data_IF_069314776075
#
_entry.id   IF_069314776075
#
_cell.length_a   1.000
_cell.length_b   1.000
_cell.length_c   1.000
_cell.angle_alpha   90.00
_cell.angle_beta   90.00
_cell.angle_gamma   90.00
#
_symmetry.space_group_name_H-M   'P 1'
#
loop_
_entity.id
_entity.type
_entity.pdbx_description
1 polymer ?
#
# COMPACT_ATOMS: atom_id res chain seq x y z
N UNK A 1 8.18 -40.85 -27.05
CA UNK A 1 7.19 -40.65 -25.82
C UNK A 1 8.35 -39.89 -24.60
N UNK A 2 9.79 -40.60 -24.68
CA UNK A 2 10.69 -40.42 -23.66
C UNK A 2 11.26 -39.21 -23.44
N UNK A 3 11.39 -38.34 -24.65
CA UNK A 3 12.31 -36.93 -24.70
C UNK A 3 11.22 -35.75 -23.80
N UNK A 4 9.80 -35.92 -23.81
CA UNK A 4 8.77 -34.84 -23.36
C UNK A 4 8.87 -34.79 -21.97
N UNK A 5 9.35 -36.26 -21.01
CA UNK A 5 9.67 -36.25 -19.95
C UNK A 5 10.70 -35.99 -18.91
N UNK A 6 11.80 -35.79 -19.65
CA UNK A 6 12.97 -35.36 -19.40
C UNK A 6 13.17 -33.54 -19.59
N UNK A 7 12.31 -32.73 -20.24
CA UNK A 7 11.98 -31.53 -20.12
C UNK A 7 10.87 -30.69 -19.22
N UNK A 8 9.98 -31.44 -18.60
CA UNK A 8 9.14 -31.32 -17.70
C UNK A 8 10.00 -31.41 -15.99
N UNK A 9 10.34 -32.39 -16.35
CA UNK A 9 11.73 -32.09 -15.04
C UNK A 9 12.71 -31.40 -14.75
N UNK A 10 13.23 -30.66 -15.81
CA UNK A 10 14.30 -30.19 -15.73
C UNK A 10 13.19 -28.28 -15.32
N UNK A 11 12.48 -28.41 -16.10
CA UNK A 11 11.48 -27.26 -15.91
C UNK A 11 11.20 -26.95 -13.98
N UNK A 12 10.45 -28.62 -13.43
CA UNK A 12 10.53 -28.45 -11.96
C UNK A 12 11.59 -28.19 -11.08
N UNK A 13 12.88 -28.57 -11.88
CA UNK A 13 14.29 -28.80 -11.03
C UNK A 13 15.09 -27.15 -11.18
N UNK A 14 14.65 -26.30 -11.90
CA UNK A 14 15.57 -24.74 -12.17
C UNK A 14 14.25 -24.36 -11.42
N UNK A 15 13.10 -24.62 -10.93
CA UNK A 15 11.79 -23.66 -10.77
C UNK A 15 12.47 -23.57 -8.91
N UNK A 16 12.66 -25.41 -8.77
CA UNK A 16 13.10 -25.63 -6.83
C UNK A 16 14.21 -24.82 -6.45
N UNK A 17 15.36 -25.03 -7.79
CA UNK A 17 16.01 -24.09 -7.24
C UNK A 17 16.31 -22.58 -6.92
N UNK A 18 15.56 -21.45 -7.44
CA UNK A 18 15.28 -20.42 -7.09
C UNK A 18 14.20 -20.65 -6.25
N UNK A 19 13.56 -21.86 -5.19
CA UNK A 19 13.18 -21.78 -3.97
C UNK A 19 13.98 -22.43 -3.27
N UNK A 20 14.97 -23.06 -3.27
CA UNK A 20 16.18 -23.36 -1.97
C UNK A 20 16.50 -22.15 -1.17
N UNK A 21 16.56 -20.96 -1.76
CA UNK A 21 17.05 -20.09 -0.36
C UNK A 21 15.80 -19.82 0.83
N UNK A 22 14.46 -20.27 0.40
CA UNK A 22 13.63 -20.01 1.39
C UNK A 22 13.61 -21.48 2.54
N UNK A 23 14.45 -22.54 1.47
CA UNK A 23 14.35 -23.28 2.91
C UNK A 23 15.91 -23.38 4.04
N UNK A 24 16.67 -22.41 3.14
CA UNK A 24 18.46 -22.46 4.41
C UNK A 24 17.83 -22.09 5.85
N UNK A 25 16.70 -21.78 5.91
CA UNK A 25 16.80 -21.07 7.73
C UNK A 25 16.61 -22.35 8.56
N UNK A 26 17.36 -23.27 9.00
CA UNK A 26 17.85 -24.08 10.07
C UNK A 26 17.02 -23.75 11.51
N UNK A 27 16.61 -22.09 11.57
CA UNK A 27 16.41 -22.18 13.13
C UNK A 27 15.03 -21.11 13.06
N UNK A 28 13.43 -21.48 12.26
CA UNK A 28 12.19 -20.57 12.39
C UNK A 28 11.54 -22.05 12.30
N UNK A 29 10.67 -21.39 13.48
CA UNK A 29 9.40 -21.75 13.93
C UNK A 29 8.04 -21.50 12.93
N UNK A 30 7.62 -22.30 12.24
CA UNK A 30 6.21 -22.57 10.96
C UNK A 30 6.89 -21.45 10.03
N UNK A 31 6.88 -22.23 8.91
CA UNK A 31 7.71 -21.94 7.46
C UNK A 31 6.68 -21.47 6.71
N UNK A 32 5.27 -22.45 7.45
CA UNK A 32 4.33 -22.71 6.63
C UNK A 32 3.36 -21.71 5.66
N UNK A 33 3.15 -20.38 6.72
CA UNK A 33 2.95 -18.96 5.79
C UNK A 33 3.91 -18.97 4.57
N UNK A 34 5.17 -19.06 3.94
CA UNK A 34 6.25 -18.65 3.53
C UNK A 34 5.78 -19.99 2.60
N UNK A 35 5.50 -20.95 2.47
CA UNK A 35 5.30 -21.77 1.71
C UNK A 35 3.53 -21.81 1.34
N UNK A 36 2.81 -21.09 1.94
CA UNK A 36 1.41 -20.51 1.37
C UNK A 36 1.56 -19.68 0.38
N UNK A 37 1.93 -18.57 0.80
CA UNK A 37 3.06 -17.75 -0.13
C UNK A 37 3.78 -17.60 -1.61
N UNK A 38 4.34 -19.03 -1.61
CA UNK A 38 4.92 -19.55 -2.38
C UNK A 38 3.99 -20.50 -3.39
N UNK A 39 3.53 -21.12 -3.45
CA UNK A 39 2.14 -21.86 -3.65
C UNK A 39 1.12 -21.02 -3.99
N UNK A 40 0.51 -19.78 -3.55
CA UNK A 40 -0.56 -18.77 -4.77
C UNK A 40 -0.31 -17.88 -5.39
N UNK A 41 1.15 -17.42 -5.12
CA UNK A 41 2.04 -16.68 -6.12
C UNK A 41 2.33 -16.68 -7.58
N UNK A 42 0.90 -16.69 -8.72
CA UNK A 42 1.21 -15.89 -9.62
C UNK A 42 2.27 -14.69 -10.12
N UNK A 43 2.48 -14.84 -11.12
CA UNK A 43 3.57 -13.60 -11.22
C UNK A 43 2.67 -12.20 -11.08
N UNK A 44 1.73 -11.78 -11.15
CA UNK A 44 1.13 -10.75 -10.93
C UNK A 44 0.11 -10.86 -9.21
N UNK A 45 0.77 -11.52 -8.39
CA UNK A 45 0.19 -11.72 -6.94
C UNK A 45 1.61 -11.87 -5.87
N UNK A 46 1.76 -11.07 -5.16
CA UNK A 46 2.68 -11.27 -3.82
C UNK A 46 3.49 -9.78 -4.00
N UNK A 47 4.63 -9.89 -3.14
CA UNK A 47 5.73 -8.85 -2.79
C UNK A 47 6.38 -8.58 -3.82
N UNK A 48 6.98 -7.71 -4.04
CA UNK A 48 8.52 -7.15 -4.53
C UNK A 48 9.27 -6.49 -4.35
N UNK A 49 10.59 -5.81 -4.38
CA UNK A 49 11.43 -5.03 -4.22
C UNK A 49 10.90 -3.80 -5.13
N UNK A 50 11.24 -2.86 -4.64
CA UNK A 50 10.82 -1.11 -5.60
C UNK A 50 12.40 -0.47 -5.25
N UNK A 51 12.89 0.18 -6.33
CA UNK A 51 13.94 1.18 -6.27
C UNK A 51 13.73 1.89 -6.96
N UNK A 52 13.84 3.57 -6.74
CA UNK A 52 13.54 4.29 -7.86
C UNK A 52 13.80 6.00 -6.99
N UNK A 53 13.70 7.17 -7.32
CA UNK A 53 13.68 8.27 -7.01
C UNK A 53 12.93 8.71 -5.97
N UNK A 54 12.04 7.88 -6.05
CA UNK A 54 11.08 7.65 -4.30
C UNK A 54 11.83 7.08 -3.52
N UNK A 55 13.22 6.48 -3.49
CA UNK A 55 13.65 5.73 -2.67
C UNK A 55 13.35 4.44 -3.06
N UNK A 56 13.65 3.30 -1.54
CA UNK A 56 13.35 1.63 -1.90
C UNK A 56 11.74 1.42 -0.89
N UNK A 57 11.38 0.55 -1.40
CA UNK A 57 10.10 0.16 -0.88
C UNK A 57 9.66 -1.41 -1.60
N UNK A 58 8.46 -1.90 -0.50
CA UNK A 58 8.01 -2.92 -1.15
C UNK A 58 6.74 -2.95 -2.31
N UNK A 59 6.53 -3.22 -2.84
CA UNK A 59 4.93 -3.23 -3.79
C UNK A 59 4.73 -4.72 -3.89
N UNK A 60 3.10 -4.75 -3.21
CA UNK A 60 2.29 -5.89 -3.55
C UNK A 60 1.47 -5.57 -4.43
N UNK A 61 1.29 -6.80 -5.48
CA UNK A 61 0.80 -6.75 -6.17
C UNK A 61 -0.53 -7.74 -6.17
N UNK A 62 -1.96 -7.81 -6.02
CA UNK A 62 -2.85 -7.88 -6.09
C UNK A 62 -4.25 -8.89 -7.16
N UNK A 63 -3.52 -8.39 -8.23
CA UNK A 63 -4.68 -8.65 -9.56
C UNK A 63 -4.76 -10.31 -9.72
N UNK A 64 -3.38 -10.58 -9.77
CA UNK A 64 -3.48 -12.81 -9.68
C UNK A 64 -3.63 -13.21 -8.75
N UNK A 65 -3.90 -12.32 -6.94
CA UNK A 65 -4.24 -13.36 -6.45
C UNK A 65 -5.69 -14.14 -5.98
N UNK A 66 -5.27 -15.08 -5.57
CA UNK A 66 -6.84 -16.14 -5.41
C UNK A 66 -6.86 -16.75 -4.00
N UNK A 67 -8.02 -17.26 -3.95
CA UNK A 67 -7.57 -18.52 -2.48
C UNK A 67 -8.43 -17.52 -1.34
N UNK A 68 -8.26 -18.16 0.07
CA UNK A 68 -8.90 -17.12 1.25
C UNK A 68 -7.83 -15.55 1.48
N UNK A 69 -8.32 -15.06 1.00
CA UNK A 69 -7.63 -13.31 1.41
C UNK A 69 -7.23 -12.88 2.54
N UNK A 70 -7.35 -13.79 3.78
CA UNK A 70 -6.89 -13.55 5.05
C UNK A 70 -5.30 -14.29 5.22
N UNK A 71 -5.58 -15.59 4.55
CA UNK A 71 -4.21 -16.64 4.91
C UNK A 71 -3.26 -15.82 3.91
N UNK A 72 -3.68 -15.30 2.56
CA UNK A 72 -2.38 -14.81 1.37
C UNK A 72 -2.37 -12.94 2.07
N UNK A 73 -2.78 -12.70 2.48
CA UNK A 73 -2.21 -10.86 2.79
C UNK A 73 -2.08 -11.36 4.40
N UNK A 74 -2.02 -12.04 5.21
CA UNK A 74 -0.61 -12.32 6.36
C UNK A 74 -0.04 -13.00 5.78
N UNK A 75 0.33 -13.94 5.00
CA UNK A 75 1.84 -14.14 4.36
C UNK A 75 2.37 -12.62 3.49
N UNK A 76 1.50 -11.82 3.01
CA UNK A 76 2.50 -10.95 2.63
C UNK A 76 2.31 -9.83 3.86
N UNK A 77 2.33 -9.46 5.29
CA UNK A 77 2.60 -8.96 6.33
C UNK A 77 1.31 -8.32 6.35
N UNK A 78 0.38 -8.62 6.38
CA UNK A 78 -0.85 -7.69 6.68
C UNK A 78 -2.36 -8.31 7.67
N UNK A 79 -2.38 -7.57 8.51
CA UNK A 79 -3.75 -8.02 8.96
C UNK A 79 -5.24 -7.62 7.74
N UNK A 80 -6.32 -8.69 7.39
CA UNK A 80 -7.14 -7.99 6.81
C UNK A 80 -8.91 -8.25 7.61
N UNK A 81 -10.03 -7.73 6.67
CA UNK A 81 -10.83 -7.66 7.45
C UNK A 81 -12.06 -7.60 6.21
N UNK A 82 -13.09 -8.27 6.17
CA UNK A 82 -13.78 -7.87 5.51
C UNK A 82 -13.66 -7.89 3.71
N UNK A 83 -12.74 -8.38 3.11
CA UNK A 83 -11.96 -8.22 1.91
C UNK A 83 -12.12 -9.56 0.85
N UNK A 84 -12.12 -9.81 -0.30
CA UNK A 84 -12.16 -10.62 -1.03
C UNK A 84 -11.15 -10.59 -2.61
N UNK A 85 -11.01 -11.63 -3.00
CA UNK A 85 -10.05 -11.43 -4.48
C UNK A 85 -10.80 -11.22 -5.44
N UNK A 86 -10.74 -9.89 -6.19
CA UNK A 86 -11.45 -9.68 -7.93
C UNK A 86 -10.65 -9.02 -8.54
N UNK A 87 -10.06 -9.61 -9.26
CA UNK A 87 -8.95 -8.84 -9.82
C UNK A 87 -7.96 -7.58 -9.50
N UNK A 88 -7.81 -8.25 -7.50
CA UNK A 88 -7.20 -7.56 -7.09
C UNK A 88 -8.36 -7.51 -5.47
N UNK A 89 -7.29 -6.85 -4.48
CA UNK A 89 -8.20 -6.62 -3.34
C UNK A 89 -9.48 -5.83 -2.98
N UNK A 90 -10.85 -6.48 -3.41
CA UNK A 90 -11.75 -5.94 -3.28
C UNK A 90 -12.46 -5.81 -1.36
N UNK A 91 -12.98 -4.48 -0.65
CA UNK A 91 -13.54 -4.34 0.32
C UNK A 91 -15.18 -4.78 -0.19
N UNK A 92 -15.37 -5.65 0.50
CA UNK A 92 -17.07 -5.98 0.82
C UNK A 92 -18.21 -5.15 1.97
N UNK A 93 -17.57 -4.37 2.36
CA UNK A 93 -18.11 -3.56 3.32
C UNK A 93 -17.54 -1.93 3.76
N UNK A 94 -17.89 -1.40 4.36
CA UNK A 94 -17.41 0.08 4.78
C UNK A 94 -16.33 -0.29 5.72
N UNK A 95 -16.62 -1.55 6.61
CA UNK A 95 -15.97 -2.01 7.59
C UNK A 95 -14.34 -2.51 6.75
N UNK A 96 -14.49 -2.65 5.37
CA UNK A 96 -13.33 -3.99 5.10
C UNK A 96 -11.87 -3.46 5.13
N UNK A 97 -10.79 -3.55 5.76
CA UNK A 97 -9.45 -3.38 6.04
C UNK A 97 -8.74 -3.69 5.64
N UNK A 98 -7.07 -3.69 5.36
CA UNK A 98 -5.89 -4.17 5.71
C UNK A 98 -5.04 -3.40 6.18
N UNK A 99 -4.18 -3.72 6.74
CA UNK A 99 -3.34 -2.91 7.90
C UNK A 99 -1.97 -3.96 7.62
N UNK A 100 -0.32 -3.13 7.86
CA UNK A 100 0.51 -3.90 7.37
C UNK A 100 0.81 -4.69 9.04
N UNK A 101 1.54 -5.27 9.22
CA UNK A 101 1.77 -6.35 10.60
C UNK A 101 2.78 -5.35 11.41
N UNK A 102 3.88 -5.21 10.19
CA UNK A 102 5.08 -4.57 10.80
C UNK A 102 5.35 -2.58 10.42
N UNK A 103 6.20 -1.91 11.29
CA UNK A 103 6.32 -0.64 10.88
C UNK A 103 6.77 -0.60 9.59
N UNK A 104 6.18 0.38 8.64
CA UNK A 104 5.85 0.79 7.71
C UNK A 104 6.77 2.35 7.18
N UNK A 105 7.29 3.04 8.50
CA UNK A 105 7.70 4.32 8.27
C UNK A 105 9.34 4.57 8.31
N UNK A 106 10.05 5.09 7.90
CA UNK A 106 11.60 6.22 7.93
C UNK A 106 11.38 6.85 8.92
N UNK A 107 11.95 6.76 9.86
CA UNK A 107 12.52 7.24 11.25
C UNK A 107 13.63 7.92 10.63
N UNK A 108 13.63 9.00 11.40
CA UNK A 108 14.70 10.40 11.63
C UNK A 108 14.71 10.88 13.04
N UNK A 109 14.83 10.79 14.31
CA UNK A 109 15.04 11.71 15.22
C UNK A 109 13.43 10.91 15.84
N UNK A 110 12.79 12.63 16.20
CA UNK A 110 11.04 12.97 16.30
C UNK A 110 10.23 12.44 14.76
N UNK A 111 10.99 12.94 13.50
CA UNK A 111 10.22 12.89 12.56
C UNK A 111 9.86 11.35 12.33
N UNK A 112 9.11 11.13 11.42
CA UNK A 112 7.85 9.80 10.78
C UNK A 112 8.13 10.39 9.41
N UNK A 113 8.48 9.74 8.59
CA UNK A 113 8.04 9.77 7.01
C UNK A 113 7.49 8.47 6.69
N UNK A 114 6.72 8.61 5.72
CA UNK A 114 5.69 7.36 4.70
C UNK A 114 5.62 7.63 3.41
N UNK A 115 5.28 7.13 2.14
CA UNK A 115 4.62 6.94 1.34
C UNK A 115 4.47 6.04 0.56
N UNK A 116 3.00 6.07 -0.20
CA UNK A 116 2.42 4.78 -0.22
C UNK A 116 1.82 5.13 -2.15
N UNK A 117 2.22 4.20 -2.66
CA UNK A 117 1.53 4.35 -4.09
C UNK A 117 0.84 3.65 -4.31
N UNK A 118 -0.55 3.85 -4.61
CA UNK A 118 -1.71 3.10 -4.75
C UNK A 118 -2.22 2.69 -5.76
N UNK A 119 -2.43 1.75 -6.62
CA UNK A 119 -3.41 1.78 -8.18
C UNK A 119 -4.58 1.23 -7.26
N UNK A 120 -5.95 1.93 -7.89
CA UNK A 120 -6.70 1.09 -7.45
C UNK A 120 -7.95 1.82 -8.18
N UNK A 121 -9.81 1.18 -8.81
CA UNK A 121 -10.54 1.01 -9.21
C UNK A 121 -11.54 1.48 -8.65
N UNK A 122 -12.39 2.28 -8.84
CA UNK A 122 -13.54 2.86 -7.95
C UNK A 122 -15.07 1.77 -8.94
N UNK A 123 -15.30 1.42 -8.24
CA UNK A 123 -16.58 0.38 -8.98
C UNK A 123 -18.05 1.16 -9.01
N UNK A 124 -18.41 1.45 -7.97
CA UNK A 124 -19.64 2.21 -7.48
C UNK A 124 -19.33 3.98 -6.99
N UNK A 125 -20.32 5.09 -7.51
CA UNK A 125 -20.19 6.36 -7.20
C UNK A 125 -20.18 6.55 -5.90
N UNK A 126 -20.30 6.08 -4.68
CA UNK A 126 -20.19 5.95 -3.26
C UNK A 126 -18.51 5.02 -2.96
N UNK A 127 -18.05 4.68 -3.99
CA UNK A 127 -16.86 3.93 -3.63
C UNK A 127 -15.89 4.98 -2.86
N UNK A 128 -15.18 4.19 -2.18
CA UNK A 128 -14.00 5.09 -0.95
C UNK A 128 -12.34 3.93 -0.75
N UNK A 129 -11.88 4.78 -0.70
CA UNK A 129 -10.61 4.16 -0.41
C UNK A 129 -9.49 4.57 0.62
N UNK A 130 -9.96 4.92 2.09
CA UNK A 130 -8.72 5.56 2.95
C UNK A 130 -7.86 4.86 3.17
N UNK A 131 -7.06 5.88 2.63
CA UNK A 131 -5.24 4.95 2.88
C UNK A 131 -4.63 5.95 4.25
N UNK A 132 -4.12 4.85 5.41
CA UNK A 132 -3.55 5.41 6.27
C UNK A 132 -2.22 5.43 6.16
N UNK A 133 -1.38 6.46 5.91
CA UNK A 133 -0.46 6.86 5.78
C UNK A 133 0.88 6.03 7.40
N UNK A 134 0.35 6.62 7.60
CA UNK A 134 0.57 6.29 9.51
C UNK A 134 -0.54 5.57 10.34
N UNK A 135 -0.60 4.05 10.63
CA UNK A 135 -1.55 4.00 11.43
C UNK A 135 -1.46 2.84 12.30
N UNK A 136 -2.79 2.78 13.59
CA UNK A 136 -2.65 1.84 14.51
C UNK A 136 -3.14 0.39 13.72
N UNK A 137 -2.95 -0.45 14.43
CA UNK A 137 -3.52 -1.25 14.62
C UNK A 137 -5.48 -1.20 15.02
N UNK A 138 -6.02 -0.22 14.93
CA UNK A 138 -7.43 -0.36 14.94
C UNK A 138 -7.90 0.98 13.58
N UNK A 139 -7.18 1.16 13.02
CA UNK A 139 -7.41 1.54 11.69
C UNK A 139 -7.67 3.52 12.20
N UNK A 140 -6.43 3.90 12.93
CA UNK A 140 -6.82 5.59 12.81
C UNK A 140 -5.43 5.79 12.68
N UNK A 141 -5.47 7.38 12.14
CA UNK A 141 -4.13 7.95 11.78
C UNK A 141 -4.37 9.01 10.83
N UNK A 142 -2.95 9.89 10.42
CA UNK A 142 -3.22 10.33 9.24
C UNK A 142 -3.32 9.68 8.10
N UNK A 143 -3.77 9.92 7.04
CA UNK A 143 -3.91 9.75 5.62
C UNK A 143 -4.91 10.98 4.57
N UNK A 144 -5.47 10.09 3.71
CA UNK A 144 -6.48 10.36 2.39
C UNK A 144 -7.29 9.29 2.35
N UNK A 145 -8.55 10.33 2.15
CA UNK A 145 -9.93 9.23 1.86
C UNK A 145 -9.82 9.96 0.30
N UNK A 146 -10.43 8.83 -0.66
CA UNK A 146 -10.55 8.97 -1.81
C UNK A 146 -11.97 8.53 -2.05
N UNK A 147 -12.87 9.61 -2.61
CA UNK A 147 -14.35 8.64 -3.39
C UNK A 147 -14.27 9.04 -5.21
N UNK A 148 -15.03 8.73 -5.47
CA UNK A 148 -14.56 9.03 -7.25
C UNK A 148 -14.83 10.76 -7.79
N UNK A 149 -15.31 11.57 -6.60
CA UNK A 149 -15.42 12.79 -6.87
C UNK A 149 -14.42 14.12 -5.64
N UNK A 150 -13.55 13.44 -4.82
CA UNK A 150 -13.04 13.75 -3.89
C UNK A 150 -12.07 13.36 -3.41
N UNK A 151 -10.47 14.17 -2.83
CA UNK A 151 -10.23 13.80 -1.94
C UNK A 151 -10.03 14.33 -0.77
N UNK A 152 -9.88 13.50 0.31
CA UNK A 152 -9.89 14.57 2.02
C UNK A 152 -8.83 14.04 2.62
N UNK A 153 -8.02 15.06 3.25
CA UNK A 153 -7.58 14.25 4.64
C UNK A 153 -8.18 13.84 5.67
N UNK A 154 -7.25 12.64 6.42
CA UNK A 154 -8.12 12.05 7.40
C UNK A 154 -7.15 12.10 8.88
N UNK A 155 -7.66 13.33 9.47
CA UNK A 155 -7.73 12.97 10.95
C UNK A 155 -8.13 11.87 11.64
N UNK A 156 -7.55 10.63 11.66
CA UNK A 156 -7.49 9.39 12.36
C UNK A 156 -8.66 9.11 11.38
N UNK A 157 -9.92 8.60 11.76
CA UNK A 157 -11.38 8.25 10.76
C UNK A 157 -12.20 9.57 10.09
N UNK A 158 -11.79 10.57 10.50
CA UNK A 158 -12.95 11.75 10.37
C UNK A 158 -12.22 12.46 9.22
N UNK A 159 -12.80 12.46 7.80
CA UNK A 159 -12.32 13.41 6.74
C UNK A 159 -12.75 14.27 6.90
N UNK A 160 -11.96 14.98 6.25
CA UNK A 160 -11.42 16.81 6.36
C UNK A 160 -11.53 17.29 4.82
N UNK A 161 -11.94 18.21 4.55
CA UNK A 161 -11.67 19.36 3.35
C UNK A 161 -9.79 19.67 3.26
N UNK A 162 -9.09 19.79 2.70
CA UNK A 162 -7.37 20.40 2.58
C UNK A 162 -8.39 21.19 2.59
N UNK A 163 -7.33 22.53 3.45
CA UNK A 163 -7.37 23.67 3.82
C UNK A 163 -6.77 24.81 2.55
N UNK A 164 -5.84 23.90 2.29
CA UNK A 164 -5.13 24.61 1.02
C UNK A 164 -5.45 23.90 0.05
N UNK A 165 -6.33 25.28 -1.19
CA UNK A 165 -6.69 24.64 -2.35
C UNK A 165 -5.40 24.12 -3.27
N UNK A 166 -5.58 22.77 -4.23
CA UNK A 166 -4.16 22.71 -4.91
C UNK A 166 -4.13 23.52 -5.95
N UNK A 167 -3.06 23.07 -6.63
CA UNK A 167 -2.76 23.84 -8.05
C UNK A 167 -3.19 23.22 -8.55
N UNK A 168 -3.37 22.25 -8.60
CA UNK A 168 -4.24 21.06 -9.84
C UNK A 168 -5.40 20.42 -8.86
N UNK A 169 -7.16 20.44 -10.11
CA UNK A 169 -7.51 20.09 -9.26
C UNK A 169 -7.64 18.46 -9.09
N UNK A 170 -7.54 17.37 -7.68
CA UNK A 170 -7.76 16.17 -7.96
C UNK A 170 -9.05 15.67 -8.65
N UNK A 171 -8.89 14.95 -9.67
CA UNK A 171 -10.30 14.25 -10.33
C UNK A 171 -10.25 12.77 -10.21
N UNK A 172 -11.16 11.68 -9.95
CA UNK A 172 -11.10 10.49 -9.98
C UNK A 172 -12.49 10.03 -10.69
N UNK A 173 -12.19 8.99 -11.59
CA UNK A 173 -13.94 8.40 -11.66
C UNK A 173 -14.16 7.11 -11.55
N UNK A 174 -15.50 6.68 -11.57
CA UNK A 174 -16.03 5.40 -11.71
C UNK A 174 -15.46 4.43 -12.96
N UNK A 175 -15.18 2.93 -12.86
CA UNK A 175 -14.78 2.31 -13.83
C UNK A 175 -13.33 2.96 -14.52
N UNK A 176 -12.61 3.75 -14.10
CA UNK A 176 -11.13 4.46 -14.36
C UNK A 176 -10.06 4.27 -13.17
N UNK A 177 -9.51 3.08 -13.78
CA UNK A 177 -8.26 2.54 -13.09
C UNK A 177 -7.03 4.04 -12.58
N UNK A 178 -6.82 4.26 -11.47
CA UNK A 178 -6.03 5.44 -11.05
C UNK A 178 -4.80 5.21 -10.18
N UNK A 179 -3.53 5.75 -10.61
CA UNK A 179 -2.70 5.35 -9.49
C UNK A 179 -2.27 6.87 -8.61
N UNK A 180 -2.22 6.61 -7.14
CA UNK A 180 -1.92 7.90 -6.76
C UNK A 180 -0.82 7.73 -5.67
N UNK A 181 0.17 8.70 -5.45
CA UNK A 181 0.94 8.78 -5.16
C UNK A 181 0.29 9.69 -3.43
N UNK A 182 1.17 9.21 -2.20
CA UNK A 182 0.54 9.99 -0.67
C UNK A 182 1.69 9.62 -0.36
N UNK A 183 2.04 11.31 0.42
CA UNK A 183 3.21 11.22 1.14
C UNK A 183 3.00 11.79 2.89
N UNK A 184 3.34 11.20 3.69
CA UNK A 184 2.79 11.70 5.30
C UNK A 184 4.18 11.89 5.42
N UNK A 185 4.43 13.50 6.19
CA UNK A 185 5.64 13.50 6.91
C UNK A 185 4.69 14.14 8.25
N UNK A 186 5.31 13.07 9.47
CA UNK A 186 5.02 13.96 10.84
C UNK A 186 6.37 14.55 11.07
N UNK A 187 6.48 15.81 11.69
CA UNK A 187 7.16 16.32 12.04
C UNK A 187 6.72 16.63 13.25
N UNK A 188 7.21 16.24 14.14
CA UNK A 188 6.94 16.77 15.97
C UNK A 188 5.56 16.34 15.73
N UNK A 189 4.95 17.26 15.87
CA UNK A 189 3.21 17.51 16.87
C UNK A 189 2.37 17.69 15.32
N UNK A 190 2.64 17.93 14.16
CA UNK A 190 2.00 17.69 13.17
C UNK A 190 2.07 17.26 11.88
N UNK A 191 1.47 17.11 10.95
CA UNK A 191 1.71 15.99 9.89
C UNK A 191 1.48 16.85 8.82
N UNK A 192 2.68 16.89 7.62
CA UNK A 192 2.34 17.48 6.05
C UNK A 192 2.02 15.99 5.43
N UNK A 193 0.66 16.25 4.63
CA UNK A 193 0.35 15.33 3.71
C UNK A 193 0.03 15.85 2.60
N UNK A 194 0.52 15.20 1.33
CA UNK A 194 0.76 15.35 0.39
C UNK A 194 0.31 14.07 -0.87
N UNK A 195 -0.17 14.75 -1.90
CA UNK A 195 -0.34 13.64 -3.18
C UNK A 195 -0.60 13.82 -4.35
N UNK A 196 -0.55 13.16 -5.44
CA UNK A 196 -0.63 13.09 -6.60
C UNK A 196 -1.11 12.03 -7.17
N UNK A 197 -1.63 12.19 -8.34
CA UNK A 197 -2.59 11.35 -9.19
C UNK A 197 -1.44 10.70 -10.68
N UNK A 198 -0.09 10.25 -9.43
CA UNK A 198 0.80 9.58 -10.33
C UNK A 198 1.61 8.66 -9.97
N UNK A 199 2.49 7.77 -10.38
CA UNK A 199 3.71 7.16 -9.53
C UNK A 199 4.44 7.92 -8.88
N UNK A 200 5.11 7.41 -7.73
CA UNK A 200 5.36 8.14 -6.58
C UNK A 200 7.26 8.58 -7.33
N UNK A 201 7.49 7.61 -8.40
CA UNK A 201 8.40 8.21 -8.86
C UNK A 201 8.75 9.07 -9.75
N UNK A 202 7.63 9.42 -10.19
CA UNK A 202 7.21 10.54 -11.26
C UNK A 202 6.57 11.33 -11.16
N UNK A 203 5.90 11.64 -9.63
CA UNK A 203 5.74 12.90 -9.08
C UNK A 203 6.89 14.17 -9.47
N UNK A 204 6.29 15.47 -9.51
CA UNK A 204 6.57 16.66 -9.09
C UNK A 204 6.51 17.12 -7.73
N UNK A 205 7.22 17.27 -6.70
CA UNK A 205 7.04 17.47 -5.08
C UNK A 205 7.05 19.13 -5.04
N UNK A 206 7.28 19.94 -6.18
CA UNK A 206 7.10 21.27 -6.55
C UNK A 206 5.26 21.50 -6.79
N UNK A 207 4.27 20.63 -7.14
CA UNK A 207 3.47 21.04 -7.10
C UNK A 207 2.12 19.37 -6.80
N UNK A 208 1.76 19.64 -5.67
CA UNK A 208 1.25 18.81 -5.61
C UNK A 208 -0.88 19.21 -5.70
N UNK A 209 -1.23 17.83 -6.23
CA UNK A 209 -3.10 17.83 -6.18
C UNK A 209 -3.73 18.11 -5.23
N UNK A 210 -3.28 17.48 -3.89
CA UNK A 210 -3.70 17.94 -2.80
C UNK A 210 -2.65 18.27 -1.47
N UNK A 211 -2.97 19.17 -0.50
CA UNK A 211 -2.11 18.88 0.16
C UNK A 211 -2.99 19.39 1.77
N UNK A 212 -2.30 19.10 2.74
CA UNK A 212 -2.66 19.63 4.12
C UNK A 212 -1.25 20.32 5.19
N UNK A 213 -1.15 20.98 4.87
CA UNK A 213 -0.14 21.48 5.62
C UNK A 213 -0.47 21.92 7.54
N UNK A 214 0.76 21.24 7.96
CA UNK A 214 0.57 21.56 9.91
C UNK A 214 -0.99 21.55 10.49
N UNK A 215 -1.21 20.00 9.80
CA UNK A 215 -2.34 19.12 9.99
C UNK A 215 -2.09 18.77 11.56
N UNK A 216 -2.88 19.04 12.85
CA UNK A 216 -2.38 18.70 14.20
C UNK A 216 -2.84 17.36 14.15
N UNK A 217 -1.48 16.47 14.79
CA UNK A 217 -1.90 15.18 15.00
C UNK A 217 -1.57 14.58 16.61
N UNK A 218 -2.66 14.93 17.61
CA UNK A 218 -2.48 14.87 19.25
C UNK A 218 -2.44 13.79 19.65
N UNK A 219 -1.21 12.99 20.02
CA UNK A 219 -0.98 11.69 20.94
C UNK A 219 -1.15 10.39 19.81
N UNK A 220 -0.76 10.47 18.76
CA UNK A 220 -0.58 9.41 17.61
C UNK A 220 0.77 8.74 18.23
N UNK A 221 0.42 7.50 18.03
CA UNK A 221 1.43 6.29 17.76
C UNK A 221 1.88 5.39 17.17
N UNK A 222 0.87 5.34 15.85
CA UNK A 222 1.40 4.62 14.87
C UNK A 222 2.32 4.25 13.82
N UNK A 223 2.67 2.98 13.44
CA UNK A 223 3.81 2.84 12.52
C UNK A 223 3.53 2.44 11.11
N UNK A 224 1.66 1.72 11.17
CA UNK A 224 1.90 0.95 10.22
C UNK A 224 1.66 1.60 9.37
N UNK A 225 0.92 1.22 7.79
CA UNK A 225 0.38 1.77 6.93
C UNK A 225 -0.68 0.75 6.56
N UNK A 226 -2.10 1.21 6.36
CA UNK A 226 -3.61 0.85 6.16
C UNK A 226 -4.36 1.17 5.32
N UNK A 227 -5.29 0.45 4.57
CA UNK A 227 -6.29 1.07 3.74
C UNK A 227 -7.63 0.14 4.10
N UNK A 228 -8.42 1.02 4.32
CA UNK A 228 -10.09 1.02 3.95
C UNK A 228 -10.50 0.80 3.04
N UNK A 229 -11.19 0.07 2.25
CA UNK A 229 -11.64 -0.14 1.02
C UNK A 229 -13.26 -0.22 1.00
N UNK A 230 -14.06 0.45 0.35
CA UNK A 230 -15.17 0.10 0.19
C UNK A 230 -15.73 0.02 -1.03
N UNK A 231 -16.35 -0.70 -1.82
CA UNK A 231 -16.72 -1.14 -3.46
C UNK A 231 -15.46 -0.28 -4.17
N UNK A 232 -14.28 -0.51 -3.96
CA UNK A 232 -12.76 -0.21 -4.65
C UNK A 232 -12.18 -1.48 -4.73
N UNK A 233 -11.46 -1.74 -6.09
CA UNK A 233 -10.74 -2.80 -5.89
C UNK A 233 -9.22 -2.18 -5.77
N UNK A 234 -8.19 -2.90 -4.81
CA UNK A 234 -7.21 -2.06 -4.85
C UNK A 234 -6.12 -3.12 -5.65
N UNK A 235 -5.69 -3.03 -6.78
CA UNK A 235 -4.38 -3.59 -7.50
C UNK A 235 -3.06 -3.94 -7.39
N UNK A 236 -2.64 -2.47 -6.48
CA UNK A 236 -1.17 -2.47 -6.20
C UNK A 236 -1.18 -1.78 -5.09
N UNK A 237 -0.17 -1.60 -4.09
CA UNK A 237 0.13 -0.56 -2.88
C UNK A 237 1.67 -1.43 -3.37
N UNK A 238 2.70 0.10 -3.50
CA UNK A 238 3.82 0.46 -3.15
C UNK A 238 4.10 0.68 -2.05
N UNK A 239 4.81 0.15 -0.66
CA UNK A 239 5.16 1.42 0.72
C UNK A 239 6.44 1.29 0.62
N UNK A 240 6.83 2.86 0.86
CA UNK A 240 8.32 3.61 0.48
C UNK A 240 8.72 3.17 1.95
N UNK A 241 10.12 2.24 2.24
CA UNK A 241 10.66 2.08 3.65
C UNK A 241 11.72 3.31 3.72
N UNK A 242 12.27 4.43 2.70
CA UNK A 242 13.32 5.19 2.87
C UNK A 242 12.48 6.66 2.54
N UNK A 243 13.47 7.61 2.91
CA UNK A 243 12.68 8.83 2.36
C UNK A 243 12.25 9.39 1.34
N UNK A 244 11.19 9.63 1.14
CA UNK A 244 10.39 10.03 -0.11
C UNK A 244 10.36 11.89 0.50
N UNK A 245 10.85 12.85 -0.63
CA UNK A 245 11.48 13.44 -0.12
C UNK A 245 12.98 14.22 -0.31
N UNK A 246 13.48 14.61 -1.29
CA UNK A 246 14.79 15.85 -1.25
C UNK A 246 14.68 16.58 -2.80
N UNK A 247 13.24 17.47 -2.32
CA UNK A 247 14.42 18.72 -3.01
C UNK A 247 13.59 19.89 -2.88
N UNK A 248 13.93 20.89 -1.75
CA UNK A 248 13.18 21.92 -1.71
C UNK A 248 12.07 21.93 -0.09
N UNK A 249 13.55 22.14 1.00
CA UNK A 249 13.16 22.54 2.18
C UNK A 249 11.67 23.03 2.68
N UNK A 250 11.20 21.56 3.63
CA UNK A 250 10.19 21.65 4.83
C UNK A 250 11.42 22.81 5.57
N UNK A 251 10.62 23.59 5.49
CA UNK A 251 11.47 25.36 6.52
C UNK A 251 10.19 25.33 7.55
#
# INVERSE_FOLDING_TARGET
MKFAKFFLFSVLSFSILNCAELFQSRDKKDNTDALFAALFASPSCGPSAVSGSAGNGTRYLFTGCSGDPTSVLRAFGFTSSGVTFNAGIQGTSLASTIITNASSLSTSGNDSKAGIEITYLMNQGDSLVDALVQSTSSFAGPGVQFSPTQAQWLNGSTPSAFVTTPSIAWTSSVGIEKTVCIEVHKENANAHIFGWSSACNSVNRSAYEFEEEDAVITGFTGDRVGLKINKAVIKSITIYSTVIGTAGSLQ
#
